data_IF_473734921161
#
_entry.id   IF_473734921161
#
_cell.length_a   1.000
_cell.length_b   1.000
_cell.length_c   1.000
_cell.angle_alpha   90.00
_cell.angle_beta   90.00
_cell.angle_gamma   90.00
#
_symmetry.space_group_name_H-M   'P 1'
#
loop_
_entity.id
_entity.type
_entity.pdbx_description
1 polymer ?
2 water ?
#
# COMPACT_ATOMS: atom_id res chain seq x y z
N UNK A 25 7.86 -2.51 -17.15
CA UNK A 25 6.43 -2.76 -16.82
C UNK A 25 5.52 -1.61 -17.22
N UNK A 26 4.24 -1.93 -17.44
CA UNK A 26 3.21 -0.93 -17.78
C UNK A 26 1.97 -1.16 -16.91
N UNK A 27 1.26 -0.07 -16.61
CA UNK A 27 0.10 -0.10 -15.75
C UNK A 27 -1.07 0.73 -16.25
N UNK A 28 -2.25 0.10 -16.31
CA UNK A 28 -3.48 0.75 -16.74
C UNK A 28 -4.53 0.80 -15.64
N UNK A 29 -5.22 1.93 -15.58
CA UNK A 29 -6.28 2.14 -14.61
C UNK A 29 -7.57 2.37 -15.37
N UNK A 30 -8.49 1.40 -15.37
CA UNK A 30 -9.77 1.65 -16.03
C UNK A 30 -10.69 2.17 -14.94
N UNK A 31 -10.98 3.46 -15.04
CA UNK A 31 -11.76 4.20 -14.07
C UNK A 31 -12.68 5.22 -14.70
N UNK A 32 -13.71 5.58 -13.97
CA UNK A 32 -14.65 6.60 -14.43
C UNK A 32 -14.21 7.96 -13.93
N UNK A 33 -13.05 8.02 -13.28
CA UNK A 33 -12.57 9.29 -12.78
C UNK A 33 -11.07 9.38 -13.01
N UNK A 34 -10.65 9.46 -14.29
CA UNK A 34 -9.22 9.55 -14.62
C UNK A 34 -8.57 10.80 -14.06
N UNK A 35 -9.39 11.81 -13.73
CA UNK A 35 -8.91 13.06 -13.17
C UNK A 35 -8.31 12.87 -11.76
N UNK A 36 -8.86 11.94 -10.98
CA UNK A 36 -8.33 11.68 -9.63
C UNK A 36 -6.84 11.38 -9.68
N UNK A 37 -6.39 10.84 -10.81
CA UNK A 37 -5.01 10.45 -11.01
C UNK A 37 -4.00 11.51 -11.46
N UNK A 38 -4.46 12.65 -11.99
CA UNK A 38 -3.54 13.69 -12.48
C UNK A 38 -2.53 14.15 -11.44
N UNK A 39 -3.04 14.51 -10.26
CA UNK A 39 -2.19 14.96 -9.19
C UNK A 39 -1.11 13.94 -8.83
N UNK A 40 -1.49 12.66 -8.76
CA UNK A 40 -0.51 11.64 -8.37
C UNK A 40 0.41 11.12 -9.49
N UNK A 41 -0.16 10.79 -10.64
CA UNK A 41 0.64 10.28 -11.75
C UNK A 41 1.92 11.08 -11.99
N UNK A 42 1.83 12.40 -11.86
CA UNK A 42 2.99 13.27 -12.13
C UNK A 42 3.86 13.66 -10.92
N UNK A 43 3.28 14.53 -10.09
CA UNK A 43 3.93 15.18 -8.94
C UNK A 43 4.49 14.31 -7.81
N UNK A 44 4.26 13.01 -7.85
CA UNK A 44 4.82 12.13 -6.83
C UNK A 44 6.14 11.61 -7.36
N UNK A 45 6.92 10.96 -6.51
CA UNK A 45 8.21 10.40 -6.93
C UNK A 45 7.92 9.24 -7.90
N UNK A 46 6.90 9.41 -8.73
CA UNK A 46 6.46 8.39 -9.68
C UNK A 46 7.22 8.53 -11.00
N UNK A 47 7.54 9.77 -11.35
CA UNK A 47 8.26 10.06 -12.60
C UNK A 47 9.65 9.45 -12.71
N UNK A 48 10.20 8.98 -11.59
CA UNK A 48 11.51 8.34 -11.62
C UNK A 48 11.50 7.35 -12.79
N UNK A 49 10.53 6.44 -12.76
CA UNK A 49 10.41 5.38 -13.76
C UNK A 49 9.73 5.78 -15.07
N UNK A 50 8.75 6.69 -15.02
CA UNK A 50 8.06 7.14 -16.24
C UNK A 50 8.96 7.77 -17.28
N UNK A 51 9.84 8.65 -16.83
CA UNK A 51 10.76 9.30 -17.74
C UNK A 51 11.88 8.34 -18.13
N UNK A 52 12.16 7.35 -17.27
CA UNK A 52 13.22 6.36 -17.51
C UNK A 52 12.84 5.14 -18.38
N UNK A 53 11.79 5.29 -19.18
CA UNK A 53 11.34 4.23 -20.10
C UNK A 53 11.27 2.83 -19.46
N UNK A 54 11.25 2.79 -18.13
CA UNK A 54 11.01 1.55 -17.38
C UNK A 54 9.52 1.16 -17.46
N UNK A 55 8.62 2.12 -17.38
CA UNK A 55 7.19 1.87 -17.34
C UNK A 55 6.28 2.93 -17.95
N UNK A 56 5.11 2.51 -18.31
CA UNK A 56 4.06 3.36 -18.84
C UNK A 56 2.86 3.26 -17.90
N UNK A 57 2.55 4.36 -17.23
CA UNK A 57 1.46 4.40 -16.28
C UNK A 57 0.42 5.31 -16.88
N UNK A 58 -0.59 4.75 -17.54
CA UNK A 58 -1.59 5.62 -18.16
C UNK A 58 -3.03 5.25 -17.77
N UNK A 59 -3.86 6.28 -17.75
CA UNK A 59 -5.25 6.16 -17.35
C UNK A 59 -6.16 5.86 -18.53
N UNK A 60 -7.20 5.05 -18.29
CA UNK A 60 -8.20 4.66 -19.31
C UNK A 60 -9.63 5.01 -18.85
N UNK A 61 -10.33 5.80 -19.67
CA UNK A 61 -11.70 6.21 -19.36
C UNK A 61 -12.63 5.10 -19.79
N UNK A 62 -13.18 4.44 -18.78
CA UNK A 62 -14.05 3.28 -18.93
C UNK A 62 -15.39 3.55 -19.62
N UNK A 63 -15.81 4.81 -19.65
CA UNK A 63 -17.09 5.15 -20.28
C UNK A 63 -16.99 5.03 -21.81
N UNK A 64 -15.79 4.78 -22.32
CA UNK A 64 -15.57 4.61 -23.76
C UNK A 64 -16.01 3.23 -24.26
N UNK A 65 -16.31 2.32 -23.34
CA UNK A 65 -16.72 0.97 -23.73
C UNK A 65 -18.21 0.68 -23.54
N UNK A 66 -18.95 1.64 -22.98
CA UNK A 66 -20.38 1.50 -22.75
C UNK A 66 -21.17 1.39 -24.05
N UNK A 68 -23.62 0.47 -25.78
CA UNK A 68 -24.86 0.23 -25.08
C UNK A 68 -25.82 1.41 -25.25
N UNK A 69 -27.11 1.12 -25.48
CA UNK A 69 -28.14 2.17 -25.64
C UNK A 69 -27.73 3.35 -24.77
N UNK A 70 -27.73 3.08 -23.46
CA UNK A 70 -27.37 4.03 -22.43
C UNK A 70 -25.90 3.80 -22.11
N UNK A 71 -25.15 4.88 -22.02
CA UNK A 71 -23.73 4.79 -21.76
C UNK A 71 -23.38 4.49 -20.30
N UNK A 72 -23.97 3.41 -19.79
CA UNK A 72 -23.73 2.98 -18.44
C UNK A 72 -22.95 1.68 -18.51
N UNK A 73 -22.11 1.50 -17.52
CA UNK A 73 -21.27 0.33 -17.38
C UNK A 73 -21.90 -0.53 -16.28
N UNK A 74 -22.99 0.00 -15.75
CA UNK A 74 -23.75 -0.50 -14.62
C UNK A 74 -25.10 -1.11 -15.07
N UNK A 75 -25.62 -2.14 -14.41
CA UNK A 75 -26.94 -2.70 -14.83
C UNK A 75 -27.53 -3.58 -13.71
N UNK A 76 -28.82 -3.85 -13.80
CA UNK A 76 -29.53 -4.60 -12.79
C UNK A 76 -29.13 -6.06 -12.60
N UNK A 77 -29.25 -6.52 -11.35
CA UNK A 77 -28.89 -7.88 -11.01
C UNK A 77 -29.94 -8.91 -11.35
N UNK A 78 -29.54 -9.93 -12.06
CA UNK A 78 -30.48 -11.01 -12.27
C UNK A 78 -30.75 -11.63 -10.89
N UNK A 79 -32.01 -11.95 -10.69
CA UNK A 79 -32.48 -12.57 -9.46
C UNK A 79 -32.93 -11.50 -8.49
N UNK A 80 -32.61 -10.23 -8.78
CA UNK A 80 -33.01 -9.18 -7.88
C UNK A 80 -31.90 -8.84 -6.88
N UNK A 81 -32.09 -7.71 -6.22
CA UNK A 81 -31.13 -7.21 -5.26
C UNK A 81 -31.25 -5.70 -5.23
N UNK A 82 -30.76 -5.07 -4.17
CA UNK A 82 -30.88 -3.61 -4.06
C UNK A 82 -29.79 -2.80 -4.76
N UNK A 83 -28.67 -3.41 -5.13
CA UNK A 83 -27.63 -2.65 -5.78
C UNK A 83 -27.56 -2.96 -7.25
N UNK A 84 -26.64 -2.28 -7.93
CA UNK A 84 -26.41 -2.44 -9.34
C UNK A 84 -25.16 -3.28 -9.53
N UNK A 85 -25.01 -3.88 -10.71
CA UNK A 85 -23.86 -4.76 -11.00
C UNK A 85 -23.07 -4.32 -12.23
N UNK A 86 -21.75 -4.34 -12.13
CA UNK A 86 -20.90 -3.95 -13.27
C UNK A 86 -21.09 -4.97 -14.41
N UNK A 87 -21.52 -4.48 -15.59
CA UNK A 87 -21.74 -5.34 -16.77
C UNK A 87 -20.47 -6.01 -17.25
N UNK A 88 -20.60 -7.23 -17.79
CA UNK A 88 -19.39 -7.87 -18.31
C UNK A 88 -18.82 -7.28 -19.60
N UNK A 89 -19.69 -7.03 -20.57
CA UNK A 89 -19.29 -6.54 -21.90
C UNK A 89 -18.27 -5.40 -21.91
N UNK A 90 -18.60 -4.28 -21.27
CA UNK A 90 -17.64 -3.21 -21.31
C UNK A 90 -16.23 -3.64 -20.82
N UNK A 91 -16.21 -4.34 -19.69
CA UNK A 91 -14.95 -4.76 -19.11
C UNK A 91 -14.16 -5.68 -20.05
N UNK A 92 -14.81 -6.67 -20.63
CA UNK A 92 -14.13 -7.54 -21.60
C UNK A 92 -13.58 -6.74 -22.78
N UNK A 93 -14.35 -5.78 -23.26
CA UNK A 93 -13.92 -4.94 -24.41
C UNK A 93 -12.70 -4.12 -24.04
N UNK A 94 -12.73 -3.54 -22.85
CA UNK A 94 -11.61 -2.74 -22.38
C UNK A 94 -10.35 -3.61 -22.33
N UNK A 95 -10.49 -4.85 -21.86
CA UNK A 95 -9.33 -5.74 -21.76
C UNK A 95 -8.81 -6.13 -23.14
N UNK A 96 -9.71 -6.16 -24.12
CA UNK A 96 -9.34 -6.49 -25.49
C UNK A 96 -8.38 -5.52 -26.12
N UNK A 97 -8.79 -4.25 -26.23
CA UNK A 97 -7.93 -3.24 -26.85
C UNK A 97 -6.71 -2.89 -26.00
N UNK A 98 -6.78 -3.18 -24.70
CA UNK A 98 -5.64 -2.96 -23.82
C UNK A 98 -4.66 -4.12 -24.00
N UNK A 99 -4.99 -5.02 -24.92
CA UNK A 99 -4.14 -6.17 -25.26
C UNK A 99 -3.68 -6.98 -24.06
N UNK A 100 -4.51 -7.06 -23.03
CA UNK A 100 -4.17 -7.82 -21.85
C UNK A 100 -3.90 -9.26 -22.27
N UNK A 101 -2.65 -9.69 -22.21
CA UNK A 101 -2.33 -11.06 -22.57
C UNK A 101 -2.54 -11.95 -21.34
N UNK A 102 -2.42 -13.25 -21.53
CA UNK A 102 -2.46 -14.20 -20.42
C UNK A 102 -1.07 -14.16 -19.80
N UNK A 103 -1.00 -13.83 -18.51
CA UNK A 103 0.29 -13.47 -17.94
C UNK A 103 0.41 -11.95 -17.76
N UNK A 104 -0.68 -11.22 -18.00
CA UNK A 104 -0.95 -9.88 -17.49
C UNK A 104 -1.80 -10.00 -16.22
N UNK A 105 -1.63 -9.05 -15.29
CA UNK A 105 -2.39 -9.07 -14.03
C UNK A 105 -3.56 -8.09 -14.03
N UNK A 106 -4.75 -8.65 -13.75
CA UNK A 106 -6.00 -7.91 -13.70
C UNK A 106 -6.47 -7.88 -12.24
N UNK A 107 -6.49 -6.71 -11.69
CA UNK A 107 -6.82 -6.53 -10.31
C UNK A 107 -8.12 -5.83 -10.08
N UNK A 108 -8.96 -6.41 -9.22
CA UNK A 108 -10.23 -5.87 -8.85
C UNK A 108 -10.13 -5.41 -7.40
N UNK A 109 -10.51 -4.16 -7.15
CA UNK A 109 -10.53 -3.57 -5.83
C UNK A 109 -11.86 -4.02 -5.19
N UNK A 111 -13.83 -5.34 -1.18
CA UNK A 111 -13.69 -5.41 0.27
C UNK A 111 -13.26 -6.81 0.71
N UNK A 112 -13.86 -7.86 0.15
CA UNK A 112 -13.50 -9.21 0.59
C UNK A 112 -12.22 -9.74 -0.06
N UNK A 113 -11.54 -8.88 -0.81
CA UNK A 113 -10.28 -9.29 -1.43
C UNK A 113 -9.23 -9.50 -0.36
N UNK A 114 -8.15 -10.21 -0.72
CA UNK A 114 -7.06 -10.40 0.18
C UNK A 114 -6.53 -9.04 0.60
N UNK A 115 -6.43 -8.78 1.91
CA UNK A 115 -5.82 -7.48 2.21
C UNK A 115 -4.43 -7.34 1.58
N UNK A 116 -4.13 -6.18 1.01
CA UNK A 116 -2.83 -5.96 0.38
C UNK A 116 -1.69 -6.12 1.42
N UNK A 117 -0.56 -6.65 0.95
CA UNK A 117 0.58 -6.90 1.80
C UNK A 117 1.85 -6.82 0.98
N UNK A 118 2.96 -6.88 1.68
CA UNK A 118 4.28 -6.82 1.09
C UNK A 118 4.60 -8.03 0.20
N UNK A 119 4.30 -9.24 0.67
CA UNK A 119 4.55 -10.42 -0.14
C UNK A 119 3.77 -10.23 -1.45
N UNK A 120 2.62 -9.57 -1.38
CA UNK A 120 1.82 -9.33 -2.57
C UNK A 120 2.43 -8.20 -3.42
N UNK A 121 2.99 -7.19 -2.77
CA UNK A 121 3.66 -6.08 -3.49
C UNK A 121 4.84 -6.64 -4.26
N UNK A 122 5.60 -7.52 -3.61
CA UNK A 122 6.74 -8.18 -4.21
C UNK A 122 6.34 -9.00 -5.44
N UNK A 123 5.31 -9.83 -5.29
CA UNK A 123 4.82 -10.69 -6.36
C UNK A 123 4.43 -9.88 -7.59
N UNK A 124 3.66 -8.81 -7.38
CA UNK A 124 3.21 -7.93 -8.47
C UNK A 124 4.30 -7.11 -9.18
N UNK A 125 5.31 -6.64 -8.45
CA UNK A 125 6.36 -5.84 -9.06
C UNK A 125 7.11 -6.62 -10.16
N UNK A 126 6.85 -7.92 -10.26
CA UNK A 126 7.51 -8.78 -11.24
C UNK A 126 6.73 -8.91 -12.55
N UNK A 127 5.42 -8.72 -12.51
CA UNK A 127 4.63 -8.83 -13.72
C UNK A 127 5.00 -7.68 -14.63
N UNK A 128 4.86 -7.91 -15.93
CA UNK A 128 5.18 -6.90 -16.94
C UNK A 128 3.97 -6.05 -17.31
N UNK A 129 2.80 -6.36 -16.76
CA UNK A 129 1.60 -5.58 -17.09
C UNK A 129 0.49 -5.78 -16.08
N UNK A 130 -0.07 -4.67 -15.60
CA UNK A 130 -1.12 -4.69 -14.62
C UNK A 130 -2.28 -3.77 -14.96
N UNK A 131 -3.50 -4.28 -14.82
CA UNK A 131 -4.67 -3.46 -15.08
C UNK A 131 -5.55 -3.48 -13.83
N UNK A 132 -5.93 -2.29 -13.37
CA UNK A 132 -6.78 -2.16 -12.19
C UNK A 132 -8.21 -1.75 -12.54
N UNK A 133 -9.19 -2.58 -12.18
CA UNK A 133 -10.59 -2.18 -12.33
C UNK A 133 -10.82 -1.38 -11.07
N UNK A 134 -10.97 -0.07 -11.20
CA UNK A 134 -11.11 0.81 -10.05
C UNK A 134 -12.51 1.09 -9.48
N UNK A 135 -13.53 1.15 -10.31
CA UNK A 135 -14.86 1.48 -9.82
C UNK A 135 -15.45 0.55 -8.76
N UNK A 136 -16.04 1.14 -7.73
CA UNK A 136 -16.71 0.38 -6.68
C UNK A 136 -18.18 0.23 -7.01
N UNK A 137 -18.61 -1.02 -7.11
CA UNK A 137 -19.99 -1.36 -7.43
C UNK A 137 -20.46 -2.31 -6.37
N UNK A 138 -21.76 -2.31 -6.14
CA UNK A 138 -22.35 -3.20 -5.16
C UNK A 138 -22.16 -4.64 -5.64
N UNK A 139 -21.79 -4.81 -6.91
CA UNK A 139 -21.55 -6.13 -7.50
C UNK A 139 -20.79 -6.14 -8.82
N UNK A 140 -20.14 -7.26 -9.11
CA UNK A 140 -19.37 -7.44 -10.32
C UNK A 140 -19.88 -8.71 -10.97
N UNK A 141 -20.13 -8.66 -12.27
CA UNK A 141 -20.63 -9.81 -12.98
C UNK A 141 -19.61 -10.91 -12.78
N UNK A 142 -20.07 -12.06 -12.33
CA UNK A 142 -19.15 -13.16 -12.02
C UNK A 142 -18.24 -13.58 -13.19
N UNK A 143 -18.68 -13.38 -14.42
CA UNK A 143 -17.91 -13.76 -15.62
C UNK A 143 -16.65 -12.96 -15.71
N UNK A 144 -16.68 -11.75 -15.19
CA UNK A 144 -15.49 -10.91 -15.14
C UNK A 144 -14.51 -11.51 -14.12
N UNK A 145 -15.06 -11.97 -13.00
CA UNK A 145 -14.23 -12.54 -11.94
C UNK A 145 -13.65 -13.87 -12.38
N UNK A 146 -14.39 -14.68 -13.10
CA UNK A 146 -13.83 -15.98 -13.48
C UNK A 146 -12.93 -15.90 -14.69
N UNK A 147 -13.24 -15.03 -15.64
CA UNK A 147 -12.43 -15.02 -16.85
C UNK A 147 -11.38 -13.94 -17.00
N UNK A 148 -11.61 -12.77 -16.43
CA UNK A 148 -10.65 -11.68 -16.58
C UNK A 148 -9.76 -11.42 -15.37
N UNK A 149 -10.37 -11.22 -14.22
CA UNK A 149 -9.64 -10.89 -12.99
C UNK A 149 -8.69 -11.98 -12.54
N UNK A 150 -7.46 -11.59 -12.17
CA UNK A 150 -6.45 -12.51 -11.65
C UNK A 150 -6.18 -12.33 -10.12
N UNK A 151 -6.47 -11.16 -9.59
CA UNK A 151 -6.27 -10.96 -8.15
C UNK A 151 -7.37 -10.04 -7.68
N UNK A 152 -7.86 -10.33 -6.49
CA UNK A 152 -8.91 -9.52 -5.87
C UNK A 152 -8.25 -9.03 -4.60
N UNK A 153 -8.24 -7.72 -4.40
CA UNK A 153 -7.51 -7.15 -3.28
C UNK A 153 -8.26 -6.06 -2.58
N UNK A 154 -8.15 -6.13 -1.27
CA UNK A 154 -8.73 -5.24 -0.30
C UNK A 154 -7.58 -4.45 0.33
N UNK A 155 -7.91 -3.38 1.06
CA UNK A 155 -6.88 -2.60 1.76
C UNK A 155 -6.85 -2.92 3.25
N UNK A 156 -7.98 -3.32 3.81
CA UNK A 156 -8.07 -3.65 5.23
C UNK A 156 -9.54 -3.73 5.52
N UNK A 157 -9.90 -4.10 6.74
CA UNK A 157 -11.33 -4.26 7.14
C UNK A 157 -12.14 -2.98 7.07
N UNK A 158 -11.49 -1.86 6.80
CA UNK A 158 -12.21 -0.60 6.66
C UNK A 158 -12.83 -0.53 5.27
N UNK A 159 -13.97 0.18 5.15
CA UNK A 159 -14.66 0.34 3.88
C UNK A 159 -14.41 1.72 3.25
N UNK A 160 -14.04 1.70 1.97
CA UNK A 160 -13.78 2.89 1.17
C UNK A 160 -14.90 3.15 0.15
N UNK A 161 -14.98 4.40 -0.28
CA UNK A 161 -15.97 4.87 -1.25
C UNK A 161 -15.64 4.45 -2.69
N UNK A 162 -14.36 4.29 -3.01
CA UNK A 162 -13.95 3.90 -4.36
C UNK A 162 -12.62 3.17 -4.40
N UNK A 163 -12.27 2.63 -5.57
CA UNK A 163 -11.04 1.87 -5.73
C UNK A 163 -9.88 2.62 -6.36
N UNK A 164 -10.03 3.91 -6.67
CA UNK A 164 -8.91 4.60 -7.29
C UNK A 164 -7.77 4.91 -6.32
N UNK A 165 -8.10 5.42 -5.13
CA UNK A 165 -7.05 5.67 -4.14
C UNK A 165 -6.30 4.35 -3.85
N UNK A 166 -7.04 3.28 -3.52
CA UNK A 166 -6.35 2.02 -3.29
C UNK A 166 -5.44 1.58 -4.43
N UNK A 167 -5.90 1.75 -5.67
CA UNK A 167 -5.10 1.36 -6.84
C UNK A 167 -3.81 2.20 -6.91
N UNK A 168 -3.90 3.48 -6.56
CA UNK A 168 -2.73 4.37 -6.58
C UNK A 168 -1.73 4.05 -5.46
N UNK A 169 -2.27 3.76 -4.27
CA UNK A 169 -1.47 3.37 -3.14
C UNK A 169 -0.72 2.10 -3.47
N UNK A 170 -1.42 1.11 -3.99
CA UNK A 170 -0.76 -0.14 -4.34
C UNK A 170 0.30 0.02 -5.43
N UNK A 171 0.03 0.93 -6.37
CA UNK A 171 0.97 1.17 -7.46
C UNK A 171 2.29 1.65 -6.87
N UNK A 172 2.17 2.57 -5.92
CA UNK A 172 3.33 3.14 -5.27
C UNK A 172 4.21 2.03 -4.70
N UNK A 173 3.61 1.17 -3.87
CA UNK A 173 4.33 0.10 -3.21
C UNK A 173 4.97 -0.88 -4.19
N UNK A 174 4.26 -1.16 -5.28
CA UNK A 174 4.76 -2.06 -6.29
C UNK A 174 5.88 -1.49 -7.15
N UNK A 175 5.70 -0.24 -7.59
CA UNK A 175 6.64 0.43 -8.47
C UNK A 175 8.00 0.63 -7.82
N UNK A 176 7.96 1.25 -6.65
CA UNK A 176 9.12 1.54 -5.86
C UNK A 176 9.82 0.30 -5.40
N UNK A 177 9.30 -0.82 -5.79
CA UNK A 177 9.96 -2.08 -5.45
C UNK A 177 10.56 -2.69 -6.72
N UNK A 178 10.37 -2.02 -7.86
CA UNK A 178 10.97 -2.45 -9.13
C UNK A 178 12.46 -2.24 -8.84
N UNK A 179 13.28 -2.45 -9.85
CA UNK A 179 14.68 -2.09 -9.82
C UNK A 179 14.88 -0.66 -10.34
N UNK A 180 14.94 0.27 -9.39
CA UNK A 180 15.09 1.71 -9.68
C UNK A 180 14.22 2.58 -8.79
N UNK A 194 12.72 -4.46 10.24
CA UNK A 194 12.79 -4.34 11.68
C UNK A 194 13.87 -5.28 12.24
N UNK A 195 14.39 -4.95 13.41
CA UNK A 195 15.34 -5.80 14.08
C UNK A 195 14.55 -6.45 15.23
N UNK A 196 13.24 -6.42 15.10
CA UNK A 196 12.34 -6.95 16.08
C UNK A 196 11.90 -5.94 17.12
N UNK A 197 12.51 -4.76 17.15
CA UNK A 197 12.13 -3.76 18.14
C UNK A 197 11.68 -2.48 17.50
N UNK A 198 10.99 -1.64 18.26
CA UNK A 198 10.57 -0.33 17.74
C UNK A 198 11.84 0.51 17.55
N UNK A 199 11.78 1.56 16.73
CA UNK A 199 12.97 2.38 16.46
C UNK A 199 13.36 3.28 17.59
N UNK A 200 14.65 3.63 17.57
CA UNK A 200 15.21 4.53 18.54
C UNK A 200 14.70 5.93 18.18
N UNK A 201 14.42 6.76 19.17
CA UNK A 201 13.95 8.12 18.97
C UNK A 201 15.05 8.98 18.28
N UNK A 202 14.63 9.87 17.39
CA UNK A 202 15.56 10.69 16.63
C UNK A 202 15.31 12.16 16.91
N UNK A 203 16.39 12.94 16.88
CA UNK A 203 16.39 14.35 17.15
C UNK A 203 17.26 15.14 16.13
N UNK A 204 16.86 16.37 15.83
CA UNK A 204 17.66 17.23 14.97
C UNK A 204 17.67 18.60 15.64
N UNK A 205 18.34 19.58 15.02
CA UNK A 205 18.42 20.94 15.60
C UNK A 205 17.06 21.60 15.70
N UNK A 206 16.88 22.52 16.65
CA UNK A 206 17.88 22.96 17.65
C UNK A 206 17.92 22.06 18.89
N UNK A 207 19.00 22.15 19.67
CA UNK A 207 19.15 21.35 20.90
C UNK A 207 18.03 21.60 21.92
N UNK A 208 17.64 22.85 22.07
CA UNK A 208 16.60 23.19 23.02
C UNK A 208 15.55 23.97 22.28
N UNK A 209 14.32 23.59 22.52
CA UNK A 209 13.21 24.21 21.82
C UNK A 209 12.02 24.25 22.72
N UNK A 210 11.69 25.44 23.19
CA UNK A 210 10.51 25.64 24.00
C UNK A 210 10.62 24.85 25.31
N UNK A 211 11.86 24.68 25.78
CA UNK A 211 12.15 23.94 27.01
C UNK A 211 12.30 22.43 26.78
N UNK A 212 12.24 22.02 25.52
CA UNK A 212 12.35 20.60 25.18
C UNK A 212 13.76 20.36 24.62
N UNK A 213 14.55 19.66 25.42
CA UNK A 213 15.96 19.41 25.15
C UNK A 213 16.28 18.04 24.61
N UNK A 214 17.18 18.00 23.62
CA UNK A 214 17.64 16.75 23.03
C UNK A 214 18.54 16.08 24.07
N UNK A 215 18.42 14.76 24.28
CA UNK A 215 19.27 14.04 25.22
C UNK A 215 20.75 14.41 25.04
N UNK A 216 21.43 14.78 26.13
CA UNK A 216 22.83 15.18 26.03
C UNK A 216 23.73 14.19 25.32
N UNK A 217 23.50 12.89 25.50
CA UNK A 217 24.38 11.86 24.94
C UNK A 217 24.54 12.00 23.46
N UNK A 218 23.51 12.50 22.77
CA UNK A 218 23.53 12.61 21.32
C UNK A 218 24.48 13.67 20.80
N UNK A 219 24.86 14.62 21.68
CA UNK A 219 25.78 15.67 21.29
C UNK A 219 27.16 15.43 21.83
N UNK A 220 27.36 14.28 22.47
CA UNK A 220 28.64 14.01 23.09
C UNK A 220 29.75 13.52 22.21
N UNK A 221 29.43 13.09 21.00
CA UNK A 221 30.44 12.58 20.07
C UNK A 221 30.99 11.20 20.45
N UNK A 222 30.42 10.55 21.47
CA UNK A 222 30.92 9.23 21.89
C UNK A 222 29.98 8.19 21.31
N UNK A 223 30.40 7.61 20.20
CA UNK A 223 29.54 6.70 19.48
C UNK A 223 29.16 5.41 20.17
N UNK A 224 30.04 4.84 20.99
CA UNK A 224 29.67 3.63 21.74
C UNK A 224 28.51 4.02 22.72
N UNK A 225 28.58 5.21 23.30
CA UNK A 225 27.47 5.65 24.22
C UNK A 225 26.17 6.00 23.51
N UNK A 226 26.28 6.56 22.33
CA UNK A 226 25.11 6.89 21.52
C UNK A 226 24.43 5.57 21.08
N UNK A 227 25.21 4.60 20.58
CA UNK A 227 24.62 3.35 20.18
C UNK A 227 23.98 2.63 21.38
N UNK A 228 24.64 2.58 22.53
CA UNK A 228 24.09 1.92 23.69
C UNK A 228 22.79 2.61 24.10
N UNK A 229 22.79 3.93 24.16
CA UNK A 229 21.60 4.65 24.56
C UNK A 229 20.43 4.38 23.59
N UNK A 230 20.69 4.38 22.29
CA UNK A 230 19.62 4.09 21.35
C UNK A 230 19.10 2.68 21.58
N UNK A 231 19.99 1.74 21.86
CA UNK A 231 19.57 0.39 22.05
C UNK A 231 18.68 0.30 23.28
N UNK A 232 19.05 1.02 24.33
CA UNK A 232 18.22 1.03 25.51
C UNK A 232 16.82 1.60 25.23
N UNK A 233 16.75 2.72 24.51
CA UNK A 233 15.49 3.35 24.19
C UNK A 233 14.62 2.38 23.38
N UNK A 234 15.20 1.67 22.45
CA UNK A 234 14.44 0.67 21.66
C UNK A 234 13.86 -0.38 22.57
N UNK A 235 14.65 -0.86 23.51
CA UNK A 235 14.15 -1.85 24.43
C UNK A 235 13.00 -1.32 25.26
N UNK A 236 13.22 -0.18 25.86
CA UNK A 236 12.25 0.44 26.75
C UNK A 236 10.98 0.81 26.06
N UNK A 237 11.06 1.41 24.88
CA UNK A 237 9.84 1.77 24.17
C UNK A 237 9.06 0.53 23.79
N UNK A 238 9.77 -0.50 23.34
CA UNK A 238 9.11 -1.75 22.94
C UNK A 238 8.45 -2.36 24.15
N UNK A 239 9.15 -2.35 25.27
CA UNK A 239 8.58 -2.86 26.52
C UNK A 239 7.32 -2.12 26.89
N UNK A 240 7.31 -0.80 26.82
CA UNK A 240 6.13 -0.06 27.19
C UNK A 240 4.96 -0.13 26.19
N UNK A 241 5.27 -0.16 24.89
CA UNK A 241 4.26 -0.09 23.82
C UNK A 241 4.01 -1.32 22.95
N UNK A 242 4.97 -2.24 22.87
CA UNK A 242 4.77 -3.47 22.08
C UNK A 242 5.36 -4.63 22.86
N UNK A 243 4.83 -4.89 24.04
CA UNK A 243 5.32 -6.00 24.83
C UNK A 243 5.27 -7.30 24.02
N UNK A 244 4.37 -7.42 23.04
CA UNK A 244 4.38 -8.65 22.23
C UNK A 244 5.74 -8.79 21.50
N UNK A 245 6.33 -7.68 21.08
CA UNK A 245 7.60 -7.77 20.36
C UNK A 245 8.74 -8.21 21.27
N UNK A 246 8.65 -7.84 22.53
CA UNK A 246 9.66 -8.23 23.49
C UNK A 246 9.61 -9.76 23.66
N UNK A 247 8.43 -10.32 23.81
CA UNK A 247 8.30 -11.77 23.92
C UNK A 247 8.89 -12.50 22.75
N UNK A 248 8.98 -11.89 21.59
CA UNK A 248 9.61 -12.60 20.49
C UNK A 248 10.97 -12.10 20.13
N UNK A 249 11.64 -11.49 21.09
CA UNK A 249 12.98 -10.98 20.89
C UNK A 249 13.92 -11.83 21.77
N UNK A 250 15.05 -12.23 21.24
CA UNK A 250 16.01 -13.02 22.00
C UNK A 250 16.86 -12.11 22.92
N UNK A 251 16.29 -11.80 24.07
CA UNK A 251 16.91 -10.92 25.03
C UNK A 251 18.24 -11.44 25.58
N UNK A 252 19.25 -10.59 25.61
CA UNK A 252 20.55 -10.99 26.15
C UNK A 252 20.50 -10.64 27.65
N UNK A 253 21.50 -11.08 28.41
CA UNK A 253 21.49 -10.73 29.84
C UNK A 253 21.54 -9.25 30.01
N UNK A 254 22.31 -8.56 29.17
CA UNK A 254 22.40 -7.11 29.32
C UNK A 254 21.06 -6.50 29.00
N UNK A 255 20.34 -7.05 28.04
CA UNK A 255 19.03 -6.47 27.75
C UNK A 255 18.09 -6.59 28.95
N UNK A 256 18.07 -7.75 29.60
CA UNK A 256 17.23 -7.96 30.77
C UNK A 256 17.62 -7.00 31.91
N UNK A 257 18.91 -6.72 32.05
CA UNK A 257 19.35 -5.81 33.09
C UNK A 257 18.86 -4.38 32.80
N UNK A 258 18.83 -3.99 31.54
CA UNK A 258 18.33 -2.65 31.15
C UNK A 258 16.86 -2.50 31.51
N UNK A 259 16.07 -3.51 31.13
CA UNK A 259 14.64 -3.51 31.45
C UNK A 259 14.41 -3.57 32.94
N UNK A 260 15.13 -4.44 33.60
CA UNK A 260 15.02 -4.58 35.06
C UNK A 260 15.27 -3.24 35.76
N UNK A 261 16.32 -2.52 35.39
CA UNK A 261 16.56 -1.27 36.10
C UNK A 261 15.60 -0.19 35.68
N UNK A 262 15.09 -0.30 34.47
CA UNK A 262 14.16 0.65 34.02
C UNK A 262 12.92 0.55 34.89
N UNK A 263 12.33 -0.64 35.01
CA UNK A 263 11.17 -0.78 35.88
C UNK A 263 11.41 -0.35 37.34
N UNK A 264 12.62 -0.54 37.85
CA UNK A 264 12.91 -0.12 39.21
C UNK A 264 12.94 1.40 39.29
N UNK A 265 13.29 2.04 38.17
CA UNK A 265 13.33 3.51 38.07
C UNK A 265 11.93 4.09 38.07
N UNK A 266 10.94 3.30 37.63
CA UNK A 266 9.54 3.71 37.65
C UNK A 266 8.98 3.61 39.08
N UNK A 267 9.48 2.64 39.85
CA UNK A 267 9.04 2.42 41.23
C UNK A 267 7.51 2.50 41.30
#
# INVERSE_FOLDING_TARGET
>A
MHHHHHHSSGVDLGTENLYFQSNAMKIDYLTLFPEMFDGVLNHSIMKRAQENNKLQINTVNFRDYAINKHNQVDDYPYGGGQGMVLKPEPVFNAMEDLDVTEQARVILMXPQGEPFSHQKAVELSKADHIVFICGHYEGYDERIRTHLVTDEISMGDYVLTGGELPAMTMTDAIVRLIPGVLGNEQSHQDDSFSDGLLEFPQYTRPREFKGLTVPDVLLSGNHANIDAWRHEQKLIRTYNKRPDLIEKYPLTNADKQILERYKIGLKKG
#
